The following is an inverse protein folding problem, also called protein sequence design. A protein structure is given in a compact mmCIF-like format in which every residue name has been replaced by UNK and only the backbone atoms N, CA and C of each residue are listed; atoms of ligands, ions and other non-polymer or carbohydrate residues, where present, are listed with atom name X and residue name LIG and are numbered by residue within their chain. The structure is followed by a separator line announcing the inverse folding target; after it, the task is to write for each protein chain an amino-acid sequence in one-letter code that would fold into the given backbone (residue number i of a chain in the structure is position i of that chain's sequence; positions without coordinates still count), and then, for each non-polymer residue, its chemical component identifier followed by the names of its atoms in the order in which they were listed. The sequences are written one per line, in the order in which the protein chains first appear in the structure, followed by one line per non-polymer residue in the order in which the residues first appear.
data_IF_254806476135
#
_entry.id   IF_254806476135
#
_cell.length_a   1.000
_cell.length_b   1.000
_cell.length_c   1.000
_cell.angle_alpha   90.00
_cell.angle_beta   90.00
_cell.angle_gamma   90.00
#
_symmetry.space_group_name_H-M   'P 1'
#
loop_
_entity.id
_entity.type
_entity.pdbx_description
1 polymer ?
#
# COMPACT_ATOMS: atom_id res chain seq x y z
N UNK A 1 -30.18 17.00 -1.04
CA UNK A 1 -29.89 16.27 0.32
C UNK A 1 -31.28 15.83 0.30
N UNK A 2 -30.99 14.38 1.41
CA UNK A 2 -32.23 13.35 1.52
C UNK A 2 -33.11 14.12 2.84
N UNK A 3 -32.43 15.17 3.68
CA UNK A 3 -32.68 15.46 5.17
C UNK A 3 -34.59 15.53 4.63
N UNK A 4 -34.84 15.41 5.61
CA UNK A 4 -36.79 14.23 6.02
C UNK A 4 -36.89 13.58 5.61
N UNK A 5 -36.49 12.59 4.50
CA UNK A 5 -36.63 11.35 3.98
C UNK A 5 -37.11 10.72 4.78
N UNK A 6 -37.58 9.23 4.63
CA UNK A 6 -37.20 7.95 5.37
C UNK A 6 -36.33 6.79 4.67
N UNK A 7 -35.57 6.49 5.55
CA UNK A 7 -35.19 4.80 5.20
C UNK A 7 -35.65 4.02 6.33
N UNK A 8 -35.59 2.91 5.38
CA UNK A 8 -36.39 1.39 6.33
C UNK A 8 -34.93 1.00 6.18
N UNK A 9 -34.66 0.69 7.64
CA UNK A 9 -33.53 -0.03 7.92
C UNK A 9 -34.42 -1.39 9.18
N UNK A 10 -33.75 -2.14 8.59
CA UNK A 10 -34.16 -3.71 9.24
C UNK A 10 -36.14 -3.68 9.22
N UNK A 11 -36.96 -3.07 8.33
CA UNK A 11 -38.30 -3.46 8.60
C UNK A 11 -39.11 -2.18 9.29
N UNK A 12 -37.86 -0.91 9.78
CA UNK A 12 -38.15 -0.10 10.25
C UNK A 12 -38.22 1.56 9.62
N UNK A 13 -39.18 2.44 9.68
CA UNK A 13 -38.35 3.79 8.75
C UNK A 13 -37.65 4.69 10.01
N UNK A 14 -36.60 4.95 9.29
CA UNK A 14 -36.24 6.21 10.44
C UNK A 14 -35.65 7.49 9.53
N UNK A 15 -36.22 8.51 10.11
CA UNK A 15 -35.95 9.65 8.81
C UNK A 15 -34.36 10.09 8.83
N UNK A 16 -34.17 10.55 7.71
CA UNK A 16 -32.90 11.67 7.73
C UNK A 16 -32.18 12.58 8.11
N UNK A 17 -31.80 13.12 9.37
CA UNK A 17 -31.67 14.05 9.70
C UNK A 17 -30.39 14.99 9.24
N UNK A 18 -29.69 14.62 8.27
CA UNK A 18 -28.39 14.93 7.92
C UNK A 18 -27.58 13.90 7.33
N UNK A 19 -26.75 14.72 6.47
CA UNK A 19 -25.22 13.94 5.35
C UNK A 19 -23.97 13.98 6.49
N UNK A 20 -23.17 13.34 6.60
CA UNK A 20 -22.11 14.07 7.05
C UNK A 20 -21.28 13.79 5.82
N UNK A 21 -20.15 14.94 5.29
CA UNK A 21 -19.14 15.01 4.16
C UNK A 21 -18.80 13.95 4.14
N UNK A 22 -18.45 12.84 3.09
CA UNK A 22 -17.30 11.72 3.30
C UNK A 22 -16.22 12.65 3.64
N UNK A 23 -16.02 10.99 4.80
CA UNK A 23 -14.52 11.59 4.97
C UNK A 23 -13.28 10.34 4.47
N UNK A 24 -14.01 9.54 3.76
CA UNK A 24 -13.83 8.70 3.08
C UNK A 24 -12.08 8.11 2.98
N UNK A 25 -11.36 7.32 3.36
CA UNK A 25 -10.39 6.55 3.00
C UNK A 25 -11.07 5.81 1.55
N UNK A 26 -9.90 5.47 1.25
CA UNK A 26 -10.14 3.89 0.18
C UNK A 26 -10.79 3.00 0.13
N UNK A 27 -10.56 2.31 1.76
CA UNK A 27 -11.30 1.43 2.67
C UNK A 27 -13.29 2.12 2.61
N UNK A 28 -13.55 3.11 2.85
CA UNK A 28 -14.82 3.49 3.25
C UNK A 28 -15.43 3.69 1.94
N UNK A 29 -15.23 2.86 0.68
CA UNK A 29 -16.17 2.67 -0.37
C UNK A 29 -17.00 1.55 -0.68
N UNK A 30 -16.93 0.92 0.26
CA UNK A 30 -17.23 -0.44 0.12
C UNK A 30 -18.56 -0.87 0.71
N UNK A 31 -19.41 0.53 1.49
CA UNK A 31 -20.63 -0.09 2.11
C UNK A 31 -21.79 1.02 2.17
N UNK A 32 -22.72 1.63 2.23
CA UNK A 32 -23.60 2.40 3.05
C UNK A 32 -23.16 2.61 4.48
N UNK A 33 -22.71 3.55 5.17
CA UNK A 33 -22.62 3.56 6.26
C UNK A 33 -23.56 4.92 7.47
N UNK A 34 -24.09 4.30 7.89
CA UNK A 34 -25.53 5.00 8.72
C UNK A 34 -24.92 5.38 9.87
N UNK A 35 -25.25 6.54 10.66
CA UNK A 35 -24.66 6.36 12.26
C UNK A 35 -26.43 6.93 12.94
N UNK A 36 -26.65 6.17 14.02
CA UNK A 36 -28.16 6.15 14.47
C UNK A 36 -27.66 6.13 16.29
N UNK A 37 -28.48 7.03 16.99
CA UNK A 37 -28.50 6.90 18.03
C UNK A 37 -28.41 5.73 18.47
N UNK A 38 -27.68 4.95 19.51
CA UNK A 38 -27.57 3.79 20.10
C UNK A 38 -28.73 3.43 20.89
N UNK A 39 -29.34 4.59 21.56
CA UNK A 39 -30.38 4.22 22.35
C UNK A 39 -31.08 2.96 21.26
N UNK A 40 -31.51 3.85 20.18
CA UNK A 40 -32.13 3.33 19.25
C UNK A 40 -32.08 2.34 18.72
N UNK A 41 -30.28 2.21 18.58
CA UNK A 41 -30.60 0.90 17.79
C UNK A 41 -30.09 -0.30 18.35
N UNK A 42 -29.85 -0.11 19.28
CA UNK A 42 -31.09 -1.00 20.76
C UNK A 42 -32.18 -1.80 20.90
N UNK A 43 -32.96 -0.45 21.40
CA UNK A 43 -34.39 -0.43 21.36
C UNK A 43 -35.19 -0.85 20.57
N UNK A 44 -34.75 -0.91 18.93
CA UNK A 44 -35.64 -0.81 17.94
C UNK A 44 -34.93 -2.27 17.43
N UNK A 45 -33.59 -2.06 17.32
CA UNK A 45 -33.11 -3.00 16.00
C UNK A 45 -32.65 -4.46 16.20
N UNK A 46 -31.55 -4.76 17.39
CA UNK A 46 -31.37 -5.72 18.24
C UNK A 46 -31.37 -6.09 19.53
N UNK A 47 -32.29 -5.12 20.10
CA UNK A 47 -32.23 -5.99 21.59
C UNK A 47 -31.01 -5.59 22.61
N UNK A 48 -31.12 -5.84 23.47
CA UNK A 48 -29.74 -5.81 24.76
C UNK A 48 -28.67 -6.49 24.18
N UNK A 49 -27.52 -6.32 23.21
CA UNK A 49 -26.66 -6.77 23.13
C UNK A 49 -25.72 -5.83 23.70
N UNK A 50 -24.02 -6.62 24.07
CA UNK A 50 -23.17 -6.23 24.50
C UNK A 50 -22.40 -5.43 23.86
N UNK A 51 -21.69 -4.23 24.48
CA UNK A 51 -20.96 -2.75 23.51
C UNK A 51 -19.87 -3.60 23.10
N UNK A 52 -19.87 -3.42 21.51
CA UNK A 52 -18.99 -3.81 20.55
C UNK A 52 -18.05 -3.50 20.77
N UNK A 53 -17.46 -1.88 21.20
CA UNK A 53 -16.71 -0.88 21.46
C UNK A 53 -17.05 0.31 22.25
N UNK A 54 -16.04 1.18 22.98
CA UNK A 54 -16.15 1.98 23.43
C UNK A 54 -15.12 3.37 23.07
N UNK A 55 -15.61 4.45 22.88
CA UNK A 55 -14.24 5.49 21.90
C UNK A 55 -14.16 6.27 23.32
N UNK A 56 -13.24 6.14 23.90
CA UNK A 56 -12.87 7.13 24.89
C UNK A 56 -11.54 8.42 23.75
N UNK A 57 -11.90 10.05 23.84
CA UNK A 57 -11.31 10.77 23.28
C UNK A 57 -10.46 11.59 24.42
N UNK A 58 -9.24 11.40 24.28
CA UNK A 58 -8.26 12.05 25.10
C UNK A 58 -8.49 14.14 24.51
N UNK A 59 -7.85 14.46 25.56
CA UNK A 59 -7.91 16.46 24.94
C UNK A 59 -6.57 16.15 24.98
N UNK A 60 -5.34 15.75 25.14
CA UNK A 60 -4.12 16.09 24.62
C UNK A 60 -3.64 14.18 24.11
N UNK A 61 -2.65 14.34 23.25
CA UNK A 61 -2.33 13.39 22.56
C UNK A 61 -0.98 12.72 23.65
N UNK A 62 -0.64 13.19 24.10
CA UNK A 62 0.74 13.02 25.18
C UNK A 62 0.05 12.41 26.48
N UNK A 63 -1.51 12.32 26.65
CA UNK A 63 -2.09 11.53 27.80
C UNK A 63 -2.41 10.42 27.47
N UNK A 64 -2.23 10.16 26.16
CA UNK A 64 -3.63 9.27 25.26
C UNK A 64 -2.68 7.44 26.37
N UNK A 65 -1.69 7.41 26.62
CA UNK A 65 -1.03 6.46 26.88
C UNK A 65 -1.34 6.26 28.54
N UNK A 66 -1.28 7.50 29.30
CA UNK A 66 -1.86 7.36 30.97
C UNK A 66 -3.22 6.74 30.98
N UNK A 67 -4.40 7.87 29.91
CA UNK A 67 -5.55 7.10 30.23
C UNK A 67 -6.14 6.14 29.61
N UNK A 68 -5.29 5.60 28.60
CA UNK A 68 -5.60 4.08 28.53
C UNK A 68 -5.13 3.37 29.60
N UNK A 69 -3.98 3.06 30.47
CA UNK A 69 -3.72 2.49 31.62
C UNK A 69 -5.08 2.84 32.53
N UNK A 70 -5.63 4.16 32.99
CA UNK A 70 -6.44 4.23 33.92
C UNK A 70 -7.64 3.83 33.47
N UNK A 71 -8.16 3.47 32.14
CA UNK A 71 -9.25 2.94 31.31
C UNK A 71 -9.25 1.53 32.02
N UNK A 72 -8.13 1.01 31.20
CA UNK A 72 -7.90 -0.25 31.76
C UNK A 72 -8.14 -0.92 33.20
N UNK A 73 -7.30 -0.42 34.04
CA UNK A 73 -7.33 -1.11 35.61
C UNK A 73 -9.21 -0.35 36.06
N UNK A 74 -9.65 0.89 35.46
CA UNK A 74 -11.25 0.82 36.16
C UNK A 74 -12.57 -0.06 35.54
N UNK A 75 -11.72 -0.24 34.39
CA UNK A 75 -12.58 -1.47 33.81
C UNK A 75 -12.57 -3.26 34.31
N UNK A 76 -11.27 -3.44 34.52
CA UNK A 76 -10.84 -4.46 34.83
C UNK A 76 -11.17 -4.42 36.93
N UNK A 77 -11.18 -3.46 37.16
CA UNK A 77 -11.66 -3.22 38.68
C UNK A 77 -13.65 -3.30 38.69
N UNK A 78 -13.92 -2.95 37.54
CA UNK A 78 -15.43 -2.91 37.36
C UNK A 78 -15.86 -4.32 36.98
N UNK A 79 -15.32 -4.86 36.36
CA UNK A 79 -15.50 -6.29 35.61
C UNK A 79 -15.36 -8.04 36.19
N UNK A 80 -14.06 -7.32 36.93
CA UNK A 80 -12.90 -8.50 37.67
C UNK A 80 -12.95 -9.44 36.83
N UNK A 81 -12.25 -9.09 35.34
CA UNK A 81 -11.86 -9.72 34.55
C UNK A 81 -11.21 -9.11 33.11
N UNK A 82 -10.15 -9.45 33.16
CA UNK A 82 -9.71 -8.86 31.78
C UNK A 82 -10.16 -9.53 30.28
N UNK A 83 -11.34 -8.99 30.25
CA UNK A 83 -12.54 -9.86 28.71
C UNK A 83 -12.75 -8.24 27.47
N UNK A 84 -11.54 -7.62 27.41
CA UNK A 84 -11.42 -6.67 26.40
C UNK A 84 -9.96 -6.11 26.39
N UNK A 85 -9.59 -5.38 24.89
CA UNK A 85 -8.77 -5.19 23.82
C UNK A 85 -8.73 -3.55 24.18
N UNK A 86 -7.59 -2.73 24.52
CA UNK A 86 -7.22 -1.17 24.12
C UNK A 86 -7.02 -1.14 22.95
N UNK A 87 -7.64 -0.41 22.13
CA UNK A 87 -6.73 0.31 20.33
C UNK A 87 -6.83 1.49 20.73
N UNK A 88 -5.31 2.04 20.50
CA UNK A 88 -5.34 3.47 20.26
C UNK A 88 -5.12 3.47 18.77
N UNK A 89 -5.00 4.88 18.16
CA UNK A 89 -4.58 5.43 16.80
C UNK A 89 -3.28 5.32 16.64
N UNK A 90 -2.07 5.43 17.18
CA UNK A 90 -0.88 5.01 17.12
C UNK A 90 -0.50 3.80 17.04
N UNK A 91 -1.51 3.08 17.88
CA UNK A 91 -1.23 1.20 17.66
C UNK A 91 -1.76 1.03 16.36
N UNK A 92 -2.90 1.52 15.91
CA UNK A 92 -3.04 1.10 14.58
C UNK A 92 -1.95 1.63 13.47
N UNK A 93 -1.97 2.49 13.92
CA UNK A 93 -0.85 3.88 12.96
C UNK A 93 0.56 2.55 12.69
N UNK A 94 1.03 2.24 13.60
CA UNK A 94 2.15 1.47 14.09
C UNK A 94 2.07 0.00 13.42
N UNK A 95 0.97 -0.75 13.37
CA UNK A 95 0.86 -1.99 13.00
C UNK A 95 0.64 -1.82 11.37
N UNK A 96 0.27 -0.61 10.74
CA UNK A 96 -0.19 -0.38 9.73
C UNK A 96 1.46 -0.08 8.72
N UNK A 97 2.14 1.02 10.13
CA UNK A 97 3.73 1.25 9.59
C UNK A 97 4.41 -0.32 9.33
N UNK A 98 3.82 -1.36 10.05
CA UNK A 98 4.90 -2.26 10.12
C UNK A 98 4.12 -3.32 9.13
N UNK A 99 3.47 -3.37 8.70
CA UNK A 99 2.82 -4.67 7.79
C UNK A 99 3.58 -3.94 6.23
N UNK A 100 3.30 -2.55 6.69
CA UNK A 100 3.37 -2.19 5.28
C UNK A 100 5.35 -1.65 4.74
N UNK A 101 5.86 -1.99 5.97
CA UNK A 101 7.00 -2.05 6.04
C UNK A 101 8.04 -3.61 5.88
N UNK A 102 6.75 -4.45 5.70
CA UNK A 102 7.29 -6.01 5.56
C UNK A 102 6.45 -6.07 4.47
N UNK A 103 5.63 -5.77 3.46
CA UNK A 103 5.78 -6.10 2.02
C UNK A 103 6.88 -5.53 1.17
N UNK A 104 7.16 -3.90 1.72
CA UNK A 104 8.16 -2.96 1.07
C UNK A 104 9.42 -3.67 0.94
N UNK A 105 9.73 -4.73 2.11
CA UNK A 105 10.90 -5.36 2.06
C UNK A 105 10.98 -6.69 1.40
N UNK A 106 9.75 -7.62 1.27
CA UNK A 106 9.47 -8.66 -0.01
C UNK A 106 9.51 -8.00 -1.32
N UNK A 107 8.68 -6.48 -1.30
CA UNK A 107 9.15 -6.30 -2.85
C UNK A 107 10.27 -5.79 -3.27
N UNK A 108 10.86 -4.74 -2.67
CA UNK A 108 12.35 -4.28 -2.38
C UNK A 108 13.06 -5.95 -2.94
N UNK A 109 13.04 -6.95 -2.07
CA UNK A 109 13.74 -7.91 -2.20
C UNK A 109 13.00 -8.81 -3.36
N UNK A 110 12.47 -9.11 -4.14
CA UNK A 110 12.11 -9.53 -5.11
C UNK A 110 12.90 -8.53 -6.56
N UNK A 111 12.46 -7.14 -6.13
CA UNK A 111 13.07 -6.14 -7.33
C UNK A 111 14.10 -6.60 -7.78
N UNK A 112 15.21 -7.00 -6.29
CA UNK A 112 16.66 -6.39 -6.22
C UNK A 112 16.90 -7.55 -7.21
N UNK A 113 16.12 -8.93 -6.89
CA UNK A 113 16.80 -10.58 -7.67
C UNK A 113 15.97 -10.33 -8.79
N UNK A 114 15.05 -9.71 -9.40
CA UNK A 114 14.83 -9.35 -10.68
C UNK A 114 15.96 -8.03 -11.72
N UNK A 115 16.30 -7.28 -10.70
CA UNK A 115 17.36 -6.90 -11.44
C UNK A 115 18.89 -7.59 -11.36
N UNK A 116 19.10 -8.30 -10.90
CA UNK A 116 20.56 -9.21 -10.59
C UNK A 116 20.05 -9.81 -11.79
N UNK A 117 18.97 -11.28 -11.77
CA UNK A 117 18.56 -11.53 -13.07
C UNK A 117 18.74 -11.00 -14.73
N UNK A 118 18.05 -9.72 -14.52
CA UNK A 118 18.34 -8.81 -15.97
C UNK A 118 20.15 -8.41 -16.35
N UNK A 119 20.35 -8.30 -15.04
CA UNK A 119 22.10 -7.89 -15.47
C UNK A 119 23.53 -9.21 -15.77
N UNK A 120 22.66 -10.06 -15.12
CA UNK A 120 23.09 -11.56 -15.91
C UNK A 120 22.29 -12.01 -17.66
N UNK A 121 21.70 -11.34 -17.68
CA UNK A 121 21.14 -11.44 -19.03
C UNK A 121 22.07 -10.63 -19.77
N UNK A 122 22.24 -9.32 -19.67
CA UNK A 122 22.94 -8.40 -20.25
C UNK A 122 24.18 -8.83 -20.47
N UNK A 123 25.00 -9.61 -19.53
CA UNK A 123 26.30 -10.27 -19.30
C UNK A 123 25.92 -11.32 -20.62
N UNK A 124 25.12 -12.04 -20.81
CA UNK A 124 25.41 -13.22 -21.60
C UNK A 124 25.15 -12.67 -23.01
N UNK A 125 24.52 -11.64 -23.15
CA UNK A 125 24.25 -11.20 -24.51
C UNK A 125 25.66 -10.33 -24.98
N UNK A 126 26.07 -9.57 -23.97
CA UNK A 126 27.82 -8.94 -24.38
C UNK A 126 28.74 -9.95 -24.64
N UNK A 127 28.37 -11.56 -23.74
CA UNK A 127 29.68 -12.17 -23.50
C UNK A 127 29.32 -12.69 -25.47
N UNK A 128 28.23 -13.29 -25.70
CA UNK A 128 28.08 -13.84 -27.06
C UNK A 128 28.01 -13.10 -28.30
N UNK A 129 27.78 -11.59 -27.80
CA UNK A 129 28.58 -10.60 -29.22
C UNK A 129 29.88 -10.27 -29.14
N UNK A 130 30.62 -10.57 -27.95
CA UNK A 130 32.05 -10.59 -27.95
C UNK A 130 32.06 -11.50 -28.66
N UNK A 131 32.19 -13.15 -28.39
CA UNK A 131 32.43 -13.98 -29.01
C UNK A 131 32.22 -14.21 -30.57
N UNK A 132 31.57 -13.58 -31.38
CA UNK A 132 31.12 -13.06 -32.73
C UNK A 132 32.06 -12.31 -33.09
N UNK A 133 32.49 -11.30 -32.51
CA UNK A 133 33.39 -9.82 -33.34
C UNK A 133 34.91 -10.33 -32.54
N UNK A 134 35.37 -11.70 -31.82
CA UNK A 134 36.68 -11.96 -31.51
C UNK A 134 37.85 -12.23 -33.24
N UNK A 135 37.16 -12.14 -34.29
CA UNK A 135 37.91 -12.53 -35.34
C UNK A 135 38.33 -11.03 -35.44
N UNK A 136 37.23 -10.41 -35.82
CA UNK A 136 37.49 -8.31 -36.44
C UNK A 136 38.45 -7.55 -35.04
N UNK A 137 38.32 -8.20 -34.04
CA UNK A 137 39.41 -7.66 -32.59
C UNK A 137 40.53 -8.51 -32.90
N UNK A 138 40.34 -8.98 -32.86
CA UNK A 138 42.33 -9.63 -33.52
C UNK A 138 43.03 -9.24 -34.57
N UNK A 139 42.29 -9.32 -35.52
CA UNK A 139 42.53 -8.10 -36.72
C UNK A 139 43.16 -6.55 -35.78
N UNK A 140 42.14 -6.07 -35.39
CA UNK A 140 42.54 -4.72 -34.86
C UNK A 140 43.66 -4.78 -34.29
N UNK A 141 44.01 -5.52 -32.62
CA UNK A 141 44.90 -5.86 -32.24
C UNK A 141 46.30 -6.14 -33.23
N UNK A 142 46.29 -6.91 -33.88
CA UNK A 142 47.35 -7.05 -34.81
C UNK A 142 48.11 -5.57 -35.59
N UNK A 143 47.29 -4.99 -36.04
CA UNK A 143 47.37 -3.78 -36.88
C UNK A 143 48.13 -2.63 -35.83
N UNK A 144 48.07 -2.66 -34.51
CA UNK A 144 48.75 -1.61 -33.53
C UNK A 144 47.92 -1.39 -32.37
N UNK A 145 45.95 -1.58 -32.49
CA UNK A 145 44.92 -1.89 -31.36
C UNK A 145 45.44 -1.83 -29.89
N UNK A 146 45.29 -0.65 -28.99
CA UNK A 146 45.52 -0.77 -28.06
C UNK A 146 44.18 -1.11 -27.07
N UNK A 147 44.47 -2.84 -26.52
CA UNK A 147 43.33 -3.59 -25.70
C UNK A 147 42.79 -2.45 -25.08
N UNK A 148 43.18 -1.40 -24.60
CA UNK A 148 42.38 -0.68 -23.54
C UNK A 148 41.43 0.29 -24.56
N UNK A 149 41.19 0.43 -25.97
CA UNK A 149 40.35 0.90 -26.48
C UNK A 149 39.38 -0.08 -26.93
N UNK A 150 39.36 -0.91 -26.89
CA UNK A 150 38.14 -2.43 -27.45
C UNK A 150 37.61 -2.52 -26.09
N UNK A 151 38.42 -2.08 -24.73
CA UNK A 151 37.48 -2.20 -23.65
C UNK A 151 36.65 -1.20 -23.65
N UNK A 152 37.37 -0.18 -23.60
CA UNK A 152 36.42 1.20 -23.60
C UNK A 152 34.83 0.92 -24.74
N UNK A 153 35.05 0.58 -25.65
CA UNK A 153 34.43 0.62 -26.64
C UNK A 153 32.93 -0.29 -26.17
N UNK A 154 33.30 -1.53 -25.68
CA UNK A 154 32.61 -2.67 -25.49
C UNK A 154 31.61 -2.01 -23.63
N UNK A 155 32.26 -1.73 -23.16
CA UNK A 155 32.01 -0.49 -21.91
C UNK A 155 30.98 0.15 -22.70
N UNK A 156 30.87 0.91 -23.18
CA UNK A 156 30.34 2.67 -23.40
C UNK A 156 28.99 1.83 -24.39
N UNK A 157 29.02 0.33 -25.24
CA UNK A 157 28.08 -0.52 -25.76
C UNK A 157 27.49 -0.78 -24.84
N UNK A 158 27.69 -1.56 -23.47
CA UNK A 158 27.03 -2.06 -22.58
C UNK A 158 26.32 -0.92 -21.25
N UNK A 159 26.89 -0.01 -21.18
CA UNK A 159 26.01 1.33 -20.75
C UNK A 159 24.61 1.65 -21.50
N UNK A 160 25.36 1.90 -23.04
CA UNK A 160 23.85 2.28 -23.58
C UNK A 160 23.00 1.57 -23.69
N UNK A 161 23.09 0.29 -23.88
CA UNK A 161 22.14 -0.61 -23.70
C UNK A 161 21.37 -0.72 -22.08
N UNK A 162 22.46 -0.91 -21.24
CA UNK A 162 21.82 -0.24 -20.16
C UNK A 162 20.44 0.68 -19.83
N UNK A 163 21.69 1.87 -20.39
CA UNK A 163 20.62 3.37 -20.14
C UNK A 163 19.29 2.87 -20.88
N UNK A 164 19.28 2.27 -22.27
CA UNK A 164 17.98 3.23 -23.33
C UNK A 164 17.01 1.70 -22.44
N UNK A 165 17.79 0.40 -22.23
CA UNK A 165 16.74 -0.95 -21.36
C UNK A 165 16.25 0.17 -19.97
N UNK A 166 16.74 0.58 -19.20
CA UNK A 166 16.24 1.55 -18.09
C UNK A 166 15.39 2.62 -18.14
N UNK A 167 15.94 3.46 -19.46
CA UNK A 167 15.19 4.69 -19.36
C UNK A 167 13.48 4.12 -20.24
N UNK A 168 13.77 2.75 -21.09
CA UNK A 168 12.46 2.20 -21.41
C UNK A 168 11.57 1.89 -20.58
N UNK A 169 12.67 1.12 -19.60
CA UNK A 169 11.03 0.12 -18.49
C UNK A 169 10.84 1.56 -17.77
N UNK A 170 11.41 2.63 -17.18
CA UNK A 170 10.60 3.78 -16.73
C UNK A 170 9.35 4.60 -17.22
N UNK A 171 9.75 4.71 -19.00
CA UNK A 171 8.42 5.04 -19.80
C UNK A 171 7.84 4.25 -19.80
N UNK A 172 8.16 2.67 -19.71
CA UNK A 172 6.57 1.89 -19.95
C UNK A 172 5.75 1.69 -18.79
N UNK A 173 6.40 1.63 -17.39
CA UNK A 173 6.04 1.83 -16.30
C UNK A 173 5.40 2.70 -15.79
N UNK A 174 5.92 4.12 -16.27
CA UNK A 174 4.81 5.43 -16.04
C UNK A 174 3.78 5.80 -16.93
N UNK A 175 3.64 4.83 -18.54
CA UNK A 175 2.59 4.36 -19.08
C UNK A 175 1.93 3.56 -18.55
N UNK A 176 1.70 2.55 -18.11
CA UNK A 176 0.83 1.51 -17.42
C UNK A 176 0.45 2.11 -16.22
N UNK A 177 1.13 3.09 -15.34
CA UNK A 177 0.69 3.35 -14.07
C UNK A 177 -0.26 4.56 -14.50
N UNK A 178 -0.44 5.14 -15.51
CA UNK A 178 -1.16 6.43 -16.34
C UNK A 178 -2.63 5.34 -16.89
N UNK A 179 -2.12 4.45 -17.46
CA UNK A 179 -3.68 3.62 -17.85
C UNK A 179 -4.21 2.67 -16.91
N UNK A 180 -3.65 2.30 -16.40
CA UNK A 180 -4.51 1.46 -15.74
C UNK A 180 -5.46 2.26 -14.46
N UNK A 181 -5.71 3.14 -13.72
CA UNK A 181 -6.83 3.32 -13.72
C UNK A 181 -7.78 3.84 -14.78
N UNK A 182 -7.82 4.18 -15.57
CA UNK A 182 -8.80 4.25 -16.44
C UNK A 182 -9.64 2.44 -16.93
N UNK A 183 -8.39 1.56 -16.75
CA UNK A 183 -9.18 0.35 -17.52
C UNK A 183 -9.67 -0.59 -16.63
N UNK A 184 -9.64 -0.06 -14.98
CA UNK A 184 -10.99 -0.57 -13.86
C UNK A 184 -12.24 0.43 -14.27
N UNK A 185 -12.70 1.00 -14.89
CA UNK A 185 -13.79 2.09 -14.40
C UNK A 185 -15.15 1.88 -15.27
N UNK A 186 -15.18 0.22 -15.94
CA UNK A 186 -17.31 0.19 -16.54
C UNK A 186 -17.60 -0.77 -15.78
N UNK A 187 -17.03 -1.39 -14.63
CA UNK A 187 -18.14 -2.57 -14.39
C UNK A 187 -18.31 -2.40 -12.28
N UNK A 188 -17.93 -1.73 -12.28
CA UNK A 188 -18.88 -1.13 -10.80
C UNK A 188 -19.49 0.31 -10.84
N UNK A 189 -20.61 0.49 -11.19
CA UNK A 189 -21.95 1.13 -10.94
C UNK A 189 -23.14 0.43 -10.38
#
# INVERSE_FOLDING_TARGET
MPSGKYLNISGRPFEILGVIKDTARVSDMVALKVWMPWTSYINRITGLMPYEAIQVRAKDQAEVEAIKDKVEKALESTRGKKDFFTVTNESVAEMIANVSTSMKLLTTGISAISLLVGGVGVMNIMFVSVTERIHEIGIRLSVGASPADIRRQFLIESVFICFLGGTLGIVLTGLVSVIFPYMDLPNLK
#
